data_IF_946159588965
#
_entry.id   IF_946159588965
#
_cell.length_a   1.000
_cell.length_b   1.000
_cell.length_c   1.000
_cell.angle_alpha   90.00
_cell.angle_beta   90.00
_cell.angle_gamma   90.00
#
_symmetry.space_group_name_H-M   'P 1'
#
loop_
_entity.id
_entity.type
_entity.pdbx_description
1 polymer ?
#
# COMPACT_ATOMS: atom_id res chain seq x y z
N UNK A 1 13.66 8.33 44.43
CA UNK A 1 13.20 6.96 44.46
C UNK A 1 12.34 7.53 42.73
N UNK A 2 12.94 7.55 41.82
CA UNK A 2 12.40 8.09 40.42
C UNK A 2 11.64 6.44 39.88
N UNK A 3 10.54 8.10 39.45
CA UNK A 3 9.44 7.17 38.44
C UNK A 3 9.80 6.69 36.79
N UNK A 4 9.87 5.25 36.90
CA UNK A 4 10.44 4.88 35.72
C UNK A 4 8.85 4.50 34.57
N UNK A 5 7.83 5.81 34.73
CA UNK A 5 6.84 5.58 33.17
C UNK A 5 8.15 5.67 31.63
N UNK A 6 7.60 4.15 31.00
CA UNK A 6 8.20 3.67 29.78
C UNK A 6 7.36 4.25 28.94
N UNK A 7 7.11 5.51 28.57
CA UNK A 7 5.87 6.25 27.97
C UNK A 7 5.47 6.22 26.33
N UNK A 8 5.84 4.87 25.82
CA UNK A 8 5.59 4.32 24.10
C UNK A 8 5.04 3.70 23.71
N UNK A 9 3.88 2.67 25.26
CA UNK A 9 2.89 1.88 24.41
C UNK A 9 1.39 1.77 24.87
N UNK A 10 1.41 2.95 24.72
CA UNK A 10 -0.38 3.16 24.48
C UNK A 10 -0.98 3.69 23.95
N UNK A 11 -0.51 4.26 22.49
CA UNK A 11 -0.78 4.83 21.56
C UNK A 11 -1.56 3.54 20.42
N UNK A 12 -3.05 3.72 20.21
CA UNK A 12 -3.87 3.00 19.18
C UNK A 12 -3.55 3.47 18.03
N UNK A 13 -2.73 3.33 17.03
CA UNK A 13 -3.73 4.21 15.48
C UNK A 13 -4.81 3.46 14.60
N UNK A 14 -5.48 4.29 14.22
CA UNK A 14 -6.63 4.10 13.83
C UNK A 14 -6.85 4.56 12.25
N UNK A 15 -6.82 3.69 11.18
CA UNK A 15 -7.22 4.39 9.96
C UNK A 15 -8.65 4.26 9.37
N UNK A 16 -9.25 5.36 9.16
CA UNK A 16 -10.28 5.54 8.75
C UNK A 16 -10.78 5.78 7.22
N UNK A 17 -11.04 4.41 6.33
CA UNK A 17 -11.05 5.24 4.70
C UNK A 17 -11.90 6.48 4.18
N UNK A 18 -11.53 7.00 3.86
CA UNK A 18 -12.81 8.13 3.42
C UNK A 18 -13.10 8.39 1.98
N UNK A 19 -12.65 7.43 1.23
CA UNK A 19 -13.60 6.72 0.16
C UNK A 19 -13.33 5.47 -0.48
N UNK A 20 -14.16 4.90 -1.01
CA UNK A 20 -13.87 3.71 -1.20
C UNK A 20 -12.60 3.06 -2.07
N UNK A 21 -11.63 3.59 -2.67
CA UNK A 21 -10.39 3.41 -3.00
C UNK A 21 -9.53 3.11 -2.56
N UNK A 22 -9.50 3.84 -0.99
CA UNK A 22 -8.58 3.71 0.03
C UNK A 22 -9.16 3.03 0.84
N UNK A 23 -10.45 2.81 0.90
CA UNK A 23 -10.87 1.31 1.73
C UNK A 23 -10.90 -0.07 0.78
N UNK A 24 -10.78 -0.05 -0.52
CA UNK A 24 -10.26 -1.08 -1.03
C UNK A 24 -8.38 -1.40 -0.81
N UNK A 25 -7.81 -0.33 -0.71
CA UNK A 25 -6.55 -0.91 -0.74
C UNK A 25 -6.06 -1.07 0.63
N UNK A 26 -6.42 -0.61 1.91
CA UNK A 26 -6.64 -0.72 3.38
C UNK A 26 -7.20 -2.41 3.27
N UNK A 27 -7.93 -2.66 2.75
CA UNK A 27 -8.57 -3.85 2.73
C UNK A 27 -7.77 -5.03 2.19
N UNK A 28 -6.83 -4.95 1.37
CA UNK A 28 -6.01 -5.82 0.46
C UNK A 28 -5.18 -5.78 1.71
N UNK A 29 -4.66 -4.47 1.40
CA UNK A 29 -3.42 -4.83 2.50
C UNK A 29 -3.65 -5.90 3.64
N UNK A 30 -4.36 -5.38 4.07
CA UNK A 30 -5.16 -6.71 5.40
C UNK A 30 -4.48 -7.66 4.74
N UNK A 31 -5.78 -8.18 3.45
CA UNK A 31 -5.40 -9.34 3.43
C UNK A 31 -4.56 -10.01 2.77
N UNK A 32 -3.51 -9.42 2.11
CA UNK A 32 -2.32 -10.01 1.70
C UNK A 32 -1.72 -10.13 3.28
N UNK A 33 -1.38 -9.33 4.03
CA UNK A 33 -0.65 -8.80 5.46
C UNK A 33 -0.92 -10.79 5.82
N UNK A 34 -2.18 -10.84 5.85
CA UNK A 34 -2.55 -12.28 6.38
C UNK A 34 -2.55 -13.66 5.48
N UNK A 35 -2.52 -12.99 3.87
CA UNK A 35 -2.07 -14.19 3.26
C UNK A 35 -0.41 -14.40 3.70
N UNK A 36 0.40 -13.77 3.82
CA UNK A 36 1.66 -13.80 3.97
C UNK A 36 1.93 -14.33 5.15
N UNK A 37 0.85 -14.50 6.82
CA UNK A 37 1.27 -15.25 7.34
C UNK A 37 0.75 -16.25 7.22
N UNK A 38 0.15 -16.89 6.62
CA UNK A 38 -0.68 -18.13 6.01
C UNK A 38 0.18 -18.44 5.32
N UNK A 39 0.95 -17.97 4.96
CA UNK A 39 1.88 -18.90 3.23
C UNK A 39 2.94 -19.37 4.09
N UNK A 40 3.45 -18.82 4.97
CA UNK A 40 4.61 -19.13 6.03
C UNK A 40 4.42 -20.41 6.91
N UNK A 41 2.82 -20.86 6.65
CA UNK A 41 2.28 -21.82 7.85
C UNK A 41 2.05 -23.16 6.71
N UNK A 42 3.32 -24.43 6.44
CA UNK A 42 3.51 -25.71 6.25
C UNK A 42 2.58 -26.56 6.28
N UNK A 43 1.21 -26.23 7.15
CA UNK A 43 -0.04 -26.93 7.43
C UNK A 43 -0.81 -27.15 6.14
N UNK A 44 -1.70 -27.92 6.07
CA UNK A 44 -2.87 -27.94 4.94
C UNK A 44 -3.79 -26.90 5.58
N UNK A 45 -3.99 -26.29 6.97
CA UNK A 45 -4.91 -25.59 7.33
C UNK A 45 -4.36 -24.11 7.29
N UNK A 46 -3.13 -23.88 6.86
CA UNK A 46 -2.40 -22.67 6.52
C UNK A 46 -2.27 -22.52 5.04
N UNK A 47 -2.34 -23.47 4.23
CA UNK A 47 -2.29 -23.81 2.70
C UNK A 47 -4.20 -23.44 2.20
N UNK A 48 -4.98 -24.01 3.14
CA UNK A 48 -6.32 -23.49 2.99
C UNK A 48 -6.68 -22.23 3.24
N UNK A 49 -6.07 -21.68 4.22
CA UNK A 49 -6.85 -20.68 4.81
C UNK A 49 -5.77 -19.61 3.63
N UNK A 50 -4.58 -19.53 3.00
CA UNK A 50 -3.62 -18.62 2.37
C UNK A 50 -4.69 -18.99 0.88
N UNK A 51 -5.38 -19.89 0.27
CA UNK A 51 -6.03 -19.99 -0.73
C UNK A 51 -7.66 -18.98 -0.65
N UNK A 52 -7.99 -19.14 0.78
CA UNK A 52 -9.36 -18.47 0.77
C UNK A 52 -9.11 -17.30 0.76
N UNK A 53 -8.17 -16.71 1.62
CA UNK A 53 -7.94 -15.17 1.48
C UNK A 53 -7.66 -14.90 -0.13
N UNK A 54 -6.69 -15.18 -0.49
CA UNK A 54 -7.17 -15.35 -2.30
C UNK A 54 -8.09 -15.04 -3.02
N UNK A 55 -9.68 -15.94 -2.69
CA UNK A 55 -10.54 -16.10 -3.19
C UNK A 55 -11.18 -14.55 -2.49
N UNK A 56 -10.95 -13.95 -1.36
CA UNK A 56 -11.70 -12.84 -0.98
C UNK A 56 -11.02 -12.01 -1.64
N UNK A 57 -9.92 -11.64 -1.61
CA UNK A 57 -9.03 -10.48 -2.48
C UNK A 57 -9.32 -10.56 -3.50
N UNK A 58 -9.96 -11.52 -4.41
CA UNK A 58 -10.80 -11.15 -5.69
C UNK A 58 -12.01 -10.53 -5.75
N UNK A 59 -12.87 -10.71 -4.82
CA UNK A 59 -13.84 -10.16 -4.45
C UNK A 59 -13.75 -8.88 -4.43
N UNK A 60 -12.62 -8.13 -3.60
CA UNK A 60 -12.12 -6.42 -3.36
C UNK A 60 -11.98 -5.98 -5.02
N UNK A 61 -10.43 -6.69 -5.71
CA UNK A 61 -10.38 -6.33 -7.12
C UNK A 61 -11.30 -6.66 -8.11
N UNK A 62 -12.41 -7.00 -8.15
CA UNK A 62 -13.53 -7.43 -8.68
C UNK A 62 -14.66 -5.97 -8.54
N UNK A 63 -14.64 -5.37 -7.47
CA UNK A 63 -15.50 -4.26 -7.03
C UNK A 63 -14.90 -2.51 -7.67
N UNK A 64 -13.80 -2.84 -7.69
CA UNK A 64 -12.79 -1.82 -8.27
C UNK A 64 -11.86 -2.10 -9.24
N UNK A 65 -12.43 -0.89 -10.20
CA UNK A 65 -10.84 -1.30 -11.33
C UNK A 65 -9.29 -0.53 -10.45
N UNK A 66 -8.71 -1.31 -10.04
CA UNK A 66 -7.34 -0.89 -8.82
C UNK A 66 -6.21 -0.96 -10.12
N UNK A 67 -6.15 -1.37 -11.17
CA UNK A 67 -5.41 -0.88 -11.87
C UNK A 67 -5.30 0.57 -12.28
N UNK A 68 -6.38 0.94 -12.52
CA UNK A 68 -6.97 2.51 -13.61
C UNK A 68 -6.53 3.44 -12.09
N UNK A 69 -6.94 2.59 -11.23
CA UNK A 69 -7.20 4.04 -9.96
C UNK A 69 -5.40 3.84 -9.10
N UNK A 70 -4.78 3.22 -9.47
CA UNK A 70 -3.49 2.85 -8.75
C UNK A 70 -2.66 4.03 -10.22
N UNK A 71 -2.70 4.01 -11.16
CA UNK A 71 -2.26 4.76 -12.54
C UNK A 71 -2.55 6.27 -12.07
N UNK A 72 -3.95 6.17 -12.16
CA UNK A 72 -4.74 8.07 -11.93
C UNK A 72 -3.74 8.73 -10.50
N UNK A 73 -3.47 7.30 -8.99
CA UNK A 73 -2.85 7.95 -7.82
C UNK A 73 -1.31 8.33 -8.44
N UNK A 74 -0.75 7.42 -9.09
CA UNK A 74 0.33 7.84 -8.94
C UNK A 74 1.20 8.76 -9.92
N UNK A 75 0.07 8.89 -11.08
CA UNK A 75 -0.21 10.28 -12.14
C UNK A 75 -0.08 11.62 -11.24
N UNK A 76 -0.66 11.37 -10.10
CA UNK A 76 -1.24 12.68 -9.04
C UNK A 76 -0.16 12.72 -8.17
N UNK A 77 0.72 11.81 -8.00
CA UNK A 77 1.71 12.06 -6.98
C UNK A 77 3.00 12.49 -7.54
N UNK A 78 2.91 12.04 -8.97
CA UNK A 78 4.54 12.99 -9.86
C UNK A 78 4.22 14.37 -9.84
N UNK A 79 2.73 14.49 -11.01
CA UNK A 79 2.72 15.90 -10.86
C UNK A 79 2.62 16.29 -9.77
N UNK A 80 2.19 16.13 -8.34
CA UNK A 80 2.77 17.26 -6.93
C UNK A 80 4.46 17.03 -6.97
N UNK A 81 4.55 15.63 -6.62
CA UNK A 81 6.18 15.60 -6.84
C UNK A 81 7.22 16.74 -7.93
N UNK A 82 6.59 17.37 -8.77
CA UNK A 82 6.87 17.81 -10.05
C UNK A 82 7.43 18.96 -9.32
N UNK A 83 5.70 19.89 -8.35
CA UNK A 83 5.95 20.76 -8.39
C UNK A 83 6.78 21.56 -7.31
N UNK A 84 7.24 20.74 -6.47
CA UNK A 84 8.04 20.99 -5.31
C UNK A 84 10.06 20.38 -5.83
N UNK A 85 10.22 19.74 -6.99
CA UNK A 85 11.02 19.78 -7.64
C UNK A 85 12.23 21.06 -7.37
N UNK A 86 11.59 22.23 -7.44
CA UNK A 86 12.26 23.81 -7.33
C UNK A 86 11.91 24.58 -6.06
N UNK A 87 11.54 23.81 -5.32
CA UNK A 87 11.54 24.01 -3.74
C UNK A 87 13.14 23.98 -2.90
N UNK A 88 13.64 24.92 -2.19
CA UNK A 88 14.62 25.09 -1.71
C UNK A 88 14.75 24.22 -0.52
N UNK A 89 15.56 23.65 -0.09
CA UNK A 89 16.03 22.19 0.64
C UNK A 89 15.27 20.95 0.59
N UNK A 90 14.52 20.67 -0.78
CA UNK A 90 14.18 19.99 -1.13
C UNK A 90 15.72 18.79 -2.23
N UNK A 91 15.61 17.28 -1.63
CA UNK A 91 16.98 16.43 -1.97
C UNK A 91 16.61 16.26 -3.48
N UNK A 92 17.24 17.03 -4.32
CA UNK A 92 16.62 16.68 -5.86
C UNK A 92 17.03 15.27 -6.59
N UNK A 93 18.31 14.38 -5.71
CA UNK A 93 18.72 13.51 -5.83
C UNK A 93 18.00 12.15 -5.24
N UNK A 94 17.17 12.53 -4.20
CA UNK A 94 15.92 11.18 -3.75
C UNK A 94 14.25 11.44 -4.24
N UNK A 95 14.41 12.47 -4.76
CA UNK A 95 13.09 13.02 -5.72
C UNK A 95 12.69 12.11 -6.82
N UNK A 96 14.24 12.49 -7.29
CA UNK A 96 14.67 12.02 -9.39
C UNK A 96 14.47 10.65 -8.74
N UNK A 97 14.93 9.59 -7.66
CA UNK A 97 14.84 8.68 -7.45
C UNK A 97 13.25 7.71 -7.35
N UNK A 98 12.60 8.90 -6.88
CA UNK A 98 11.56 8.26 -6.33
C UNK A 98 10.35 8.50 -7.80
N UNK A 99 10.78 9.82 -8.44
CA UNK A 99 10.01 9.46 -10.11
C UNK A 99 10.43 8.63 -10.75
N UNK A 100 11.60 8.45 -10.81
CA UNK A 100 11.77 7.27 -11.78
C UNK A 100 11.41 6.06 -11.20
N UNK A 101 11.26 5.24 -10.21
CA UNK A 101 10.27 4.38 -9.45
C UNK A 101 8.84 4.84 -9.65
N UNK A 102 8.63 5.23 -9.48
CA UNK A 102 6.72 5.70 -10.14
C UNK A 102 6.91 5.93 -11.37
N UNK A 103 7.38 5.77 -12.76
CA UNK A 103 7.57 6.04 -13.96
C UNK A 103 8.18 4.64 -14.47
N UNK A 104 8.45 3.87 -13.69
CA UNK A 104 8.60 2.33 -13.91
C UNK A 104 7.82 1.56 -13.65
N UNK A 105 6.84 1.87 -12.40
CA UNK A 105 5.68 1.25 -11.72
C UNK A 105 4.75 1.49 -12.97
N UNK A 106 4.46 2.77 -12.99
CA UNK A 106 3.61 3.05 -14.18
C UNK A 106 3.19 2.20 -15.48
N UNK A 107 4.75 2.03 -15.90
CA UNK A 107 4.82 1.40 -17.44
C UNK A 107 4.83 -0.38 -17.21
N UNK A 108 5.13 -0.67 -15.65
CA UNK A 108 4.60 -2.13 -15.45
C UNK A 108 2.86 -2.43 -15.39
N UNK A 109 2.43 -1.39 -14.84
CA UNK A 109 0.87 -1.40 -14.80
C UNK A 109 -0.02 -0.93 -16.37
N UNK A 110 0.62 -0.16 -17.11
CA UNK A 110 0.02 -0.45 -18.45
C UNK A 110 0.23 -1.54 -19.02
N UNK A 111 1.79 -2.18 -18.90
CA UNK A 111 1.70 -3.22 -19.98
C UNK A 111 0.75 -4.58 -19.03
N UNK A 112 0.27 -4.40 -17.97
CA UNK A 112 -0.59 -5.34 -17.33
C UNK A 112 -1.59 -5.60 -17.84
N UNK A 113 -1.49 -6.76 -19.09
CA UNK A 113 -3.01 -6.87 -19.68
C UNK A 113 -3.46 -8.29 -19.41
#
# INVERSE_FOLDING_TARGET
MREQFTGASFLKNFEQPLNERIRACLRLEYLFDRFDQHLADESVEGSLCAMLILIEATDVLGRIDVKRELIKELERQQSKLLQVAHTPQVNAEMLNQLLDQQAQLLDQLHRMN
#
